data_IF_921160564027
#
_entry.id   IF_921160564027
#
_cell.length_a   1.000
_cell.length_b   1.000
_cell.length_c   1.000
_cell.angle_alpha   90.00
_cell.angle_beta   90.00
_cell.angle_gamma   90.00
#
_symmetry.space_group_name_H-M   'P 1'
#
loop_
_entity.id
_entity.type
_entity.pdbx_description
1 polymer ?
#
# COMPACT_ATOMS: atom_id res chain seq x y z
N UNK A 1 -48.34 54.35 -14.42
CA UNK A 1 -48.89 53.58 -15.45
C UNK A 1 -47.77 52.95 -16.01
N UNK A 2 -47.69 51.60 -16.58
CA UNK A 2 -48.84 50.77 -16.60
C UNK A 2 -48.31 49.07 -16.48
N UNK A 3 -49.59 48.47 -16.17
CA UNK A 3 -49.63 46.88 -15.97
C UNK A 3 -49.13 46.06 -17.26
N UNK A 4 -48.28 44.88 -16.72
CA UNK A 4 -48.63 43.92 -18.37
C UNK A 4 -48.56 42.67 -17.07
N UNK A 5 -49.96 42.20 -16.97
CA UNK A 5 -50.11 40.95 -16.55
C UNK A 5 -49.79 39.98 -17.57
N UNK A 6 -49.87 38.91 -17.34
CA UNK A 6 -50.22 37.63 -18.84
C UNK A 6 -49.37 36.46 -18.29
N UNK A 7 -49.63 35.41 -17.87
CA UNK A 7 -50.99 34.50 -17.64
C UNK A 7 -50.34 33.10 -17.62
N UNK A 8 -50.21 32.31 -16.60
CA UNK A 8 -50.25 31.27 -15.92
C UNK A 8 -51.07 30.01 -17.16
N UNK A 9 -50.74 29.78 -17.83
CA UNK A 9 -51.83 28.33 -18.05
C UNK A 9 -50.66 26.49 -18.10
N UNK A 10 -51.29 25.60 -17.78
CA UNK A 10 -51.23 24.78 -17.06
C UNK A 10 -51.72 24.31 -18.17
N UNK A 11 -50.61 23.09 -18.56
CA UNK A 11 -51.19 21.78 -19.35
C UNK A 11 -50.02 20.64 -18.95
N UNK A 12 -50.60 19.81 -17.92
CA UNK A 12 -50.32 18.56 -17.86
C UNK A 12 -50.91 17.64 -19.11
N UNK A 13 -50.17 17.12 -19.69
CA UNK A 13 -50.80 15.93 -20.88
C UNK A 13 -49.65 15.21 -21.09
N UNK A 14 -49.70 13.29 -19.95
CA UNK A 14 -49.14 12.33 -20.48
C UNK A 14 -49.32 11.99 -21.55
N UNK A 15 -48.16 10.80 -22.18
CA UNK A 15 -48.15 9.66 -22.93
C UNK A 15 -47.32 9.74 -23.68
N UNK A 16 -46.13 9.19 -23.33
CA UNK A 16 -44.80 8.56 -23.51
C UNK A 16 -45.41 8.10 -24.60
N UNK A 17 -44.99 7.37 -25.46
CA UNK A 17 -44.88 6.42 -26.53
C UNK A 17 -45.05 4.65 -26.96
N UNK A 18 -45.78 4.29 -27.74
CA UNK A 18 -46.49 3.09 -27.75
C UNK A 18 -44.74 2.68 -28.47
N UNK A 19 -44.07 1.70 -27.48
CA UNK A 19 -43.11 0.76 -28.10
C UNK A 19 -43.98 -0.53 -28.24
N UNK A 20 -44.07 -0.95 -29.79
CA UNK A 20 -44.77 -2.15 -30.38
C UNK A 20 -43.43 -3.03 -30.22
N UNK A 21 -43.35 -3.92 -29.55
CA UNK A 21 -42.35 -5.28 -29.57
C UNK A 21 -43.68 -6.26 -29.20
N UNK A 22 -43.67 -6.87 -31.00
CA UNK A 22 -44.54 -8.12 -30.83
C UNK A 22 -43.72 -9.58 -29.92
N UNK A 23 -44.24 -10.06 -29.56
CA UNK A 23 -44.32 -11.70 -29.19
C UNK A 23 -43.70 -12.42 -30.03
N UNK A 24 -43.02 -13.03 -29.66
CA UNK A 24 -42.46 -14.14 -30.31
C UNK A 24 -41.63 -15.08 -29.24
N UNK A 25 -42.82 -16.03 -28.37
CA UNK A 25 -42.41 -17.44 -28.58
C UNK A 25 -41.20 -18.03 -28.06
N UNK A 26 -41.76 -18.77 -26.18
CA UNK A 26 -41.55 -19.97 -26.32
C UNK A 26 -40.71 -20.71 -26.76
N UNK A 27 -39.46 -21.44 -26.23
CA UNK A 27 -39.19 -22.89 -25.98
C UNK A 27 -37.38 -22.45 -25.80
N UNK A 28 -36.37 -23.00 -24.49
CA UNK A 28 -36.02 -23.70 -24.82
C UNK A 28 -35.65 -23.90 -23.16
N UNK A 29 -36.43 -24.54 -22.37
CA UNK A 29 -36.22 -25.27 -21.09
C UNK A 29 -34.98 -25.79 -21.41
N UNK A 30 -34.12 -25.74 -20.51
CA UNK A 30 -33.09 -26.55 -19.96
C UNK A 30 -31.39 -26.22 -20.13
N UNK A 31 -30.81 -24.98 -19.75
CA UNK A 31 -29.51 -25.78 -18.68
C UNK A 31 -29.58 -24.27 -17.32
N UNK A 32 -29.70 -25.35 -16.10
CA UNK A 32 -29.97 -24.47 -14.74
C UNK A 32 -28.04 -24.64 -14.57
N UNK A 33 -27.10 -24.01 -13.84
CA UNK A 33 -26.15 -24.10 -13.80
C UNK A 33 -24.70 -23.71 -14.09
N UNK A 34 -24.40 -23.19 -14.46
CA UNK A 34 -23.21 -22.98 -14.90
C UNK A 34 -22.28 -22.05 -14.32
N UNK A 35 -21.53 -22.51 -13.17
CA UNK A 35 -20.06 -21.77 -12.59
C UNK A 35 -20.38 -20.47 -12.59
N UNK A 36 -21.12 -19.73 -11.40
CA UNK A 36 -20.62 -18.95 -10.53
C UNK A 36 -19.62 -19.50 -9.01
N UNK A 37 -18.50 -20.16 -9.70
CA UNK A 37 -17.22 -20.17 -9.06
C UNK A 37 -16.18 -18.82 -8.30
N UNK A 38 -17.30 -18.43 -7.07
CA UNK A 38 -16.36 -17.63 -6.77
C UNK A 38 -14.82 -18.04 -6.58
N UNK A 39 -14.17 -17.30 -7.25
CA UNK A 39 -12.53 -17.47 -7.18
C UNK A 39 -12.05 -16.64 -5.65
N UNK A 40 -12.02 -17.13 -4.65
CA UNK A 40 -11.38 -16.35 -3.29
C UNK A 40 -10.18 -15.91 -3.91
N UNK A 41 -9.88 -15.09 -4.15
CA UNK A 41 -8.76 -14.11 -4.40
C UNK A 41 -8.09 -13.76 -3.16
N UNK A 42 -7.04 -15.01 -2.41
CA UNK A 42 -6.82 -14.64 -1.42
C UNK A 42 -5.79 -13.71 -1.38
N UNK A 43 -6.01 -12.00 -1.20
CA UNK A 43 -4.77 -11.06 -0.84
C UNK A 43 -3.93 -11.80 -0.67
N UNK A 44 -2.77 -12.00 -1.08
CA UNK A 44 -1.50 -12.87 0.16
C UNK A 44 -0.72 -11.09 0.05
N UNK A 45 -1.01 -11.20 1.65
CA UNK A 45 -0.10 -9.94 2.22
C UNK A 45 1.20 -10.54 2.48
N UNK A 46 1.97 -9.75 1.52
CA UNK A 46 3.53 -9.74 1.36
C UNK A 46 3.82 -9.78 3.06
N UNK A 47 4.83 -10.84 3.47
CA UNK A 47 5.22 -10.93 4.99
C UNK A 47 6.13 -9.65 4.78
N UNK A 48 6.05 -9.25 6.20
CA UNK A 48 7.17 -8.22 7.35
C UNK A 48 8.66 -8.69 7.26
N UNK A 49 9.72 -7.90 6.93
CA UNK A 49 10.44 -8.41 6.23
C UNK A 49 11.12 -6.86 6.76
N UNK A 50 12.43 -7.32 7.54
CA UNK A 50 13.72 -6.18 7.86
C UNK A 50 15.15 -6.58 7.29
N UNK A 51 15.27 -5.87 6.88
CA UNK A 51 16.91 -5.38 6.44
C UNK A 51 17.67 -4.46 6.93
N UNK A 52 18.86 -4.73 7.17
CA UNK A 52 20.11 -3.68 7.92
C UNK A 52 20.89 -3.88 7.01
N UNK A 53 21.69 -3.16 6.44
CA UNK A 53 23.11 -2.72 5.73
C UNK A 53 23.70 -1.46 6.25
N UNK A 54 25.37 -1.87 5.95
CA UNK A 54 26.15 -1.25 6.31
C UNK A 54 26.85 -0.32 5.34
N UNK A 55 27.58 0.61 4.93
CA UNK A 55 28.13 1.18 4.12
C UNK A 55 29.32 0.41 3.82
N UNK A 56 30.08 -0.09 5.42
CA UNK A 56 31.47 -0.58 5.30
C UNK A 56 31.68 -1.81 6.60
N UNK A 57 31.85 -2.70 6.47
CA UNK A 57 32.37 -3.71 7.23
C UNK A 57 33.95 -3.54 7.59
N UNK A 58 34.67 -2.77 7.42
CA UNK A 58 36.14 -2.50 7.96
C UNK A 58 36.09 -0.93 8.40
N UNK A 59 36.77 -0.57 9.50
CA UNK A 59 36.48 0.74 9.64
C UNK A 59 37.38 1.09 11.32
N UNK A 60 38.20 2.12 10.97
CA UNK A 60 39.14 2.16 12.39
C UNK A 60 38.17 2.45 13.67
N UNK A 61 38.98 2.82 14.35
CA UNK A 61 37.93 3.17 16.12
C UNK A 61 37.60 4.92 16.21
N UNK A 62 36.49 5.25 16.44
CA UNK A 62 36.44 6.57 15.85
C UNK A 62 36.07 6.81 14.49
N UNK A 63 35.79 6.64 13.33
CA UNK A 63 35.48 6.23 12.06
C UNK A 63 34.26 5.69 11.66
N UNK A 64 33.37 6.83 11.11
CA UNK A 64 31.56 6.54 11.75
C UNK A 64 30.92 5.90 10.27
N UNK A 65 30.62 5.32 10.11
CA UNK A 65 29.78 4.32 9.39
C UNK A 65 28.62 4.62 9.47
N UNK A 66 27.18 4.46 7.99
CA UNK A 66 25.75 4.37 8.01
C UNK A 66 25.35 3.53 8.46
N UNK A 67 24.53 2.82 8.86
CA UNK A 67 23.79 1.69 9.02
C UNK A 67 22.00 2.51 8.41
N UNK A 68 21.77 1.52 7.38
CA UNK A 68 20.45 1.60 6.88
C UNK A 68 19.62 0.40 7.05
N UNK A 69 18.15 0.53 7.75
CA UNK A 69 17.53 -0.42 7.92
C UNK A 69 16.19 -0.26 7.41
N UNK A 70 15.47 -1.26 6.22
CA UNK A 70 14.97 -1.11 5.78
C UNK A 70 13.49 -1.92 6.32
N UNK A 71 12.29 -1.36 6.76
CA UNK A 71 11.19 -2.01 7.09
C UNK A 71 10.43 -2.39 5.42
N UNK A 72 10.50 -3.85 5.29
CA UNK A 72 9.42 -4.03 4.08
C UNK A 72 8.25 -4.59 4.21
N UNK A 73 7.04 -4.43 3.40
CA UNK A 73 5.45 -5.04 3.67
C UNK A 73 5.05 -4.06 4.81
N UNK A 74 5.37 -3.62 5.76
CA UNK A 74 4.62 -2.40 6.91
C UNK A 74 4.23 -1.11 6.44
N UNK A 75 3.32 -1.23 6.98
CA UNK A 75 2.24 0.53 6.84
C UNK A 75 2.89 1.12 7.45
N UNK A 76 2.91 0.73 8.91
CA UNK A 76 3.30 2.00 9.79
C UNK A 76 3.97 0.88 11.05
N UNK A 77 5.28 1.27 10.14
CA UNK A 77 6.47 0.39 11.43
C UNK A 77 6.43 1.58 12.63
N UNK A 78 6.64 0.70 14.27
CA UNK A 78 7.65 1.73 14.80
C UNK A 78 9.16 1.80 14.72
N UNK A 79 10.09 2.89 14.75
CA UNK A 79 11.34 2.74 15.09
C UNK A 79 12.19 1.56 15.37
N UNK A 80 12.80 0.94 14.58
CA UNK A 80 13.30 -0.23 15.65
C UNK A 80 14.17 0.10 16.60
N UNK A 81 14.61 -0.95 17.56
CA UNK A 81 15.47 -0.78 18.65
C UNK A 81 16.60 -0.98 18.70
N UNK A 82 17.20 0.10 18.92
CA UNK A 82 18.46 0.27 19.00
C UNK A 82 19.44 0.14 19.85
N UNK A 83 18.98 -0.18 21.34
CA UNK A 83 19.78 -0.28 22.26
C UNK A 83 20.47 -1.58 22.15
N UNK A 84 21.09 -2.33 21.46
CA UNK A 84 21.92 -3.64 21.68
C UNK A 84 22.92 -2.90 20.76
N UNK A 85 22.71 -1.67 19.67
CA UNK A 85 23.99 -0.92 19.25
C UNK A 85 24.45 0.14 19.94
N UNK A 86 24.23 0.22 21.21
CA UNK A 86 24.74 1.56 21.45
C UNK A 86 25.48 1.31 22.96
N UNK A 87 25.63 0.02 23.33
CA UNK A 87 26.73 -0.62 23.86
C UNK A 87 28.30 -1.07 23.45
N UNK A 88 28.00 -1.02 21.92
CA UNK A 88 29.53 -1.31 21.10
C UNK A 88 29.05 0.12 20.52
N UNK A 89 28.72 0.75 20.24
CA UNK A 89 28.77 1.94 18.97
C UNK A 89 27.79 3.10 20.00
N UNK A 90 28.87 4.18 19.42
CA UNK A 90 28.16 5.79 19.24
C UNK A 90 26.70 5.50 18.19
N UNK A 91 25.74 5.73 18.56
CA UNK A 91 24.51 5.87 17.55
C UNK A 91 24.13 7.43 17.42
N UNK A 92 23.88 7.60 16.02
CA UNK A 92 23.03 8.80 15.67
C UNK A 92 22.26 8.66 15.20
N UNK A 93 20.48 9.49 15.08
CA UNK A 93 20.17 8.84 13.99
C UNK A 93 20.36 10.42 13.07
N UNK A 94 20.21 9.68 12.07
CA UNK A 94 20.31 10.47 10.95
C UNK A 94 18.64 10.97 9.92
N UNK A 95 18.09 10.30 10.00
CA UNK A 95 16.67 10.42 9.49
C UNK A 95 15.72 9.12 9.27
N UNK A 96 14.59 8.96 8.73
CA UNK A 96 13.50 8.39 8.46
C UNK A 96 13.17 8.71 7.00
N UNK A 97 12.75 7.94 6.55
CA UNK A 97 11.98 7.71 5.39
C UNK A 97 10.80 7.09 4.69
N UNK A 98 9.67 7.49 4.73
CA UNK A 98 8.44 6.59 4.41
C UNK A 98 8.57 6.75 3.01
N UNK A 99 8.89 5.46 2.29
CA UNK A 99 8.70 5.21 0.78
C UNK A 99 7.74 4.10 0.57
N UNK A 100 6.50 4.41 0.45
CA UNK A 100 5.16 3.78 -0.30
C UNK A 100 4.94 3.80 -1.59
N UNK A 101 5.07 2.96 -2.50
CA UNK A 101 4.41 2.38 -4.14
C UNK A 101 3.57 2.12 -3.96
N UNK A 102 2.04 2.52 -4.69
CA UNK A 102 0.85 1.75 -5.14
C UNK A 102 1.43 1.41 -6.81
N UNK A 103 1.08 0.56 -7.27
CA UNK A 103 0.94 -0.19 -8.55
C UNK A 103 -0.40 -0.22 -9.24
N UNK A 104 -1.15 0.19 -9.34
CA UNK A 104 -2.30 -0.33 -10.25
C UNK A 104 -1.84 -0.89 -11.82
N UNK A 105 -1.85 -1.89 -12.07
CA UNK A 105 -2.08 -2.56 -13.38
C UNK A 105 -3.24 -3.15 -13.57
N UNK A 106 -3.76 -2.73 -14.93
CA UNK A 106 -4.94 -3.25 -15.96
C UNK A 106 -4.67 -4.29 -16.69
N UNK A 107 -4.69 -6.09 -16.66
CA UNK A 107 -4.47 -6.61 -17.70
C UNK A 107 -5.57 -7.71 -18.47
N UNK A 108 -6.36 -7.33 -19.53
CA UNK A 108 -7.71 -7.92 -20.10
C UNK A 108 -8.59 -7.76 -19.07
N UNK A 109 -8.94 -6.17 -18.71
CA UNK A 109 -10.42 -6.03 -17.87
C UNK A 109 -9.68 -6.65 -16.46
N UNK A 110 -9.12 -7.37 -15.81
CA UNK A 110 -8.75 -7.49 -14.47
C UNK A 110 -7.58 -6.62 -14.22
N UNK A 111 -8.04 -5.85 -13.27
CA UNK A 111 -7.58 -5.10 -12.12
C UNK A 111 -6.43 -5.63 -11.05
N UNK A 112 -5.62 -5.50 -11.08
CA UNK A 112 -4.07 -5.96 -10.16
C UNK A 112 -3.61 -4.62 -9.48
N UNK A 113 -3.79 -4.32 -8.41
CA UNK A 113 -3.02 -4.01 -7.14
C UNK A 113 -2.39 -4.00 -6.36
N UNK A 114 -1.08 -3.50 -6.54
CA UNK A 114 0.19 -3.89 -5.64
C UNK A 114 0.77 -2.25 -4.92
N UNK A 115 0.73 -3.26 -3.65
CA UNK A 115 0.78 -1.81 -2.57
C UNK A 115 2.40 -2.37 -1.88
N UNK A 116 3.46 -1.72 -1.82
CA UNK A 116 4.51 -2.16 -1.39
C UNK A 116 4.67 -0.94 -0.22
N UNK A 117 4.76 -1.55 0.66
CA UNK A 117 5.48 -0.11 2.15
C UNK A 117 6.76 -0.49 1.74
N UNK A 118 7.56 -0.05 2.59
CA UNK A 118 9.25 0.26 2.65
C UNK A 118 9.25 1.95 3.40
N UNK A 119 9.76 1.43 4.90
CA UNK A 119 10.53 2.35 5.54
C UNK A 119 11.97 2.18 5.61
N UNK A 120 12.48 3.56 5.69
CA UNK A 120 14.41 3.54 5.92
C UNK A 120 14.05 4.08 6.67
N UNK A 121 15.14 3.59 7.96
CA UNK A 121 15.67 4.09 8.76
C UNK A 121 17.60 4.56 8.78
N UNK A 122 17.80 5.20 8.89
CA UNK A 122 19.46 5.71 8.87
C UNK A 122 19.97 6.28 10.22
N UNK A 123 21.01 5.30 10.73
CA UNK A 123 22.11 5.34 11.44
C UNK A 123 23.32 5.81 11.39
N UNK A 124 24.03 6.48 12.15
CA UNK A 124 25.74 7.12 12.00
C UNK A 124 26.16 5.80 13.16
N UNK A 125 26.19 4.85 12.97
CA UNK A 125 27.42 4.27 13.95
C UNK A 125 28.97 4.50 13.91
N UNK A 126 29.62 4.79 15.30
CA UNK A 126 31.17 5.07 15.70
C UNK A 126 31.46 4.11 16.52
N UNK A 127 32.25 3.54 16.28
CA UNK A 127 32.55 2.02 16.67
C UNK A 127 33.66 2.13 18.29
N UNK A 128 33.54 2.22 19.24
CA UNK A 128 33.87 2.51 20.44
C UNK A 128 35.06 2.01 21.24
N UNK A 129 35.22 0.25 20.10
CA UNK A 129 36.16 -0.31 20.74
C UNK A 129 37.40 -1.08 19.44
N UNK A 130 38.28 -1.40 19.45
CA UNK A 130 38.72 -2.08 18.06
C UNK A 130 38.70 -3.45 18.50
N UNK A 131 38.27 -4.55 17.32
CA UNK A 131 37.94 -5.88 17.02
C UNK A 131 37.14 -6.14 16.24
N UNK A 132 36.07 -7.25 16.88
CA UNK A 132 34.87 -7.61 15.55
C UNK A 132 33.73 -7.37 16.59
N UNK A 133 33.00 -6.55 15.87
CA UNK A 133 31.82 -5.96 16.78
C UNK A 133 30.88 -6.93 15.37
N UNK A 134 29.90 -6.94 16.53
CA UNK A 134 28.27 -7.88 15.70
C UNK A 134 27.72 -6.45 15.91
N UNK A 135 26.82 -6.71 14.81
CA UNK A 135 25.58 -5.91 14.84
C UNK A 135 24.45 -6.54 15.58
N UNK A 136 23.63 -6.03 17.06
CA UNK A 136 22.58 -6.97 17.64
C UNK A 136 21.36 -7.09 16.23
N UNK A 137 20.68 -8.43 16.72
CA UNK A 137 19.08 -8.36 15.68
C UNK A 137 18.56 -7.01 16.05
N UNK A 138 17.68 -6.25 14.96
CA UNK A 138 17.03 -5.42 15.45
C UNK A 138 15.51 -5.75 15.17
N UNK A 139 14.81 -5.49 16.49
CA UNK A 139 13.09 -6.06 16.35
C UNK A 139 12.49 -4.58 16.47
N UNK A 140 11.93 -4.41 15.76
CA UNK A 140 10.67 -3.34 15.19
C UNK A 140 9.21 -4.03 15.45
N UNK A 141 8.45 -3.15 15.86
CA UNK A 141 6.80 -3.36 15.72
C UNK A 141 5.98 -2.94 14.72
N UNK A 142 5.24 -4.30 14.36
CA UNK A 142 4.08 -3.43 13.67
C UNK A 142 2.46 -3.79 14.04
N UNK A 143 1.95 -2.75 13.63
CA UNK A 143 0.68 -2.44 14.21
C UNK A 143 -0.45 -3.05 13.17
#
# INVERSE_FOLDING_TARGET
MSKHTNGWESKASRTLGRCRYTSILMGFFGFFAACCALGSHGLAQSKPEIRAEVDATELFVGESVTLQVDLLNVSRPSPPNIKGLEELFGVEVLGEQSLNQLSMMSINGRVTRQEIFRHVYQYKLTPKQAGTLAISPLIAEVD
#
